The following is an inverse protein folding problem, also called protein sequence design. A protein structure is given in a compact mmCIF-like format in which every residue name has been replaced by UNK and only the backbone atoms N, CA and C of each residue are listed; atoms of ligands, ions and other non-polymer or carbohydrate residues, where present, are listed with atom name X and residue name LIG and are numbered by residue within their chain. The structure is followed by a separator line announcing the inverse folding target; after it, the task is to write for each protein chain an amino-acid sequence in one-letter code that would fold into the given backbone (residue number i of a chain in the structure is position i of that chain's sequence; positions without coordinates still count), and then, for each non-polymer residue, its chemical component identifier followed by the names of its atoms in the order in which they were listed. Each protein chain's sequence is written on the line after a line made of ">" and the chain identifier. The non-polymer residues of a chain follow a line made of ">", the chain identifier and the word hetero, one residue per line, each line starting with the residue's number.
data_IF_195351130436
#
_entry.id   IF_195351130436
#
_cell.length_a   1.000
_cell.length_b   1.000
_cell.length_c   1.000
_cell.angle_alpha   90.00
_cell.angle_beta   90.00
_cell.angle_gamma   90.00
#
_symmetry.space_group_name_H-M   'P 1'
#
loop_
_entity.id
_entity.type
_entity.pdbx_description
1 polymer ?
#
# COMPACT_ATOMS: atom_id res chain seq x y z
N UNK A 1 -11.99 -22.69 -20.88
CA UNK A 1 -11.14 -23.65 -20.92
C UNK A 1 -10.40 -23.11 -19.24
N UNK A 2 -10.67 -23.12 -17.37
CA UNK A 2 -10.01 -22.12 -16.62
C UNK A 2 -8.89 -23.15 -16.66
N UNK A 3 -7.57 -22.64 -16.45
CA UNK A 3 -6.55 -23.02 -16.38
C UNK A 3 -7.00 -22.43 -14.02
N UNK A 4 -6.64 -24.01 -13.81
CA UNK A 4 -6.44 -23.84 -12.09
C UNK A 4 -5.42 -23.79 -11.65
N UNK A 5 -4.33 -22.73 -11.35
CA UNK A 5 -2.88 -22.66 -10.85
C UNK A 5 -2.61 -23.30 -9.49
N UNK A 6 -1.67 -24.16 -9.24
CA UNK A 6 -1.63 -25.10 -8.02
C UNK A 6 -1.44 -23.70 -6.72
N UNK A 7 -1.48 -23.94 -5.61
CA UNK A 7 -1.23 -22.89 -4.55
C UNK A 7 -0.02 -22.63 -5.09
N UNK A 8 1.22 -23.54 -5.55
CA UNK A 8 2.87 -23.13 -5.74
C UNK A 8 2.87 -22.15 -6.91
N UNK A 9 1.80 -22.12 -8.31
CA UNK A 9 2.04 -21.71 -9.25
C UNK A 9 1.29 -20.03 -8.71
N UNK A 10 0.68 -19.98 -7.67
CA UNK A 10 0.13 -18.72 -7.33
C UNK A 10 0.88 -17.57 -6.83
N UNK A 11 2.02 -18.68 -6.19
CA UNK A 11 3.43 -17.88 -5.35
C UNK A 11 4.50 -17.60 -6.50
N UNK A 12 4.38 -18.61 -7.50
CA UNK A 12 6.10 -18.13 -8.83
C UNK A 12 5.28 -16.93 -9.39
N UNK A 13 4.27 -16.84 -9.89
CA UNK A 13 3.94 -15.56 -10.34
C UNK A 13 3.55 -14.40 -9.78
N UNK A 14 3.31 -13.95 -8.41
CA UNK A 14 4.08 -12.52 -8.12
C UNK A 14 5.19 -12.57 -8.31
N UNK A 15 6.11 -13.87 -7.88
CA UNK A 15 7.19 -13.07 -7.85
C UNK A 15 8.27 -13.09 -9.22
N UNK A 16 7.46 -13.88 -10.02
CA UNK A 16 7.94 -13.65 -11.32
C UNK A 16 6.99 -12.10 -11.79
N UNK A 17 6.39 -11.61 -11.76
CA UNK A 17 6.29 -10.28 -11.87
C UNK A 17 6.74 -9.31 -11.35
N UNK A 18 7.57 -9.51 -9.83
CA UNK A 18 8.22 -8.40 -9.36
C UNK A 18 9.10 -8.33 -9.71
N UNK A 19 10.15 -9.28 -9.96
CA UNK A 19 10.95 -9.69 -11.24
C UNK A 19 10.93 -8.91 -12.32
N UNK A 20 10.18 -9.51 -13.31
CA UNK A 20 10.17 -8.52 -14.01
C UNK A 20 9.64 -7.38 -13.76
N UNK A 21 9.26 -6.38 -12.64
CA UNK A 21 9.02 -5.18 -13.00
C UNK A 21 10.15 -4.47 -12.43
N UNK A 22 10.96 -5.41 -11.63
CA UNK A 22 12.48 -4.41 -11.13
C UNK A 22 13.70 -4.39 -12.16
N UNK A 23 13.39 -5.82 -12.94
CA UNK A 23 14.09 -5.56 -14.52
C UNK A 23 13.35 -4.00 -15.30
N UNK A 24 12.29 -4.18 -15.70
CA UNK A 24 11.79 -3.42 -16.78
C UNK A 24 12.16 -1.93 -16.27
N UNK A 25 12.02 -1.62 -14.78
CA UNK A 25 12.45 -0.31 -13.96
C UNK A 25 13.96 -0.15 -14.25
N UNK A 26 14.56 -1.13 -13.89
CA UNK A 26 16.17 -0.73 -14.02
C UNK A 26 16.45 -0.30 -15.32
N UNK A 27 15.73 -1.22 -16.87
CA UNK A 27 15.36 -0.88 -18.23
C UNK A 27 14.82 0.85 -18.56
N UNK A 28 14.35 0.93 -18.01
CA UNK A 28 13.48 2.50 -18.02
C UNK A 28 14.05 3.45 -17.39
N UNK A 29 14.81 3.08 -16.42
CA UNK A 29 15.61 4.06 -15.83
C UNK A 29 16.71 4.49 -16.56
N UNK A 30 17.59 3.55 -16.87
CA UNK A 30 18.63 3.29 -17.99
C UNK A 30 18.74 4.35 -18.74
N UNK A 31 17.31 3.67 -19.92
CA UNK A 31 17.21 4.28 -20.84
C UNK A 31 16.22 5.83 -20.86
N UNK A 32 16.11 6.38 -19.55
CA UNK A 32 15.50 7.79 -19.21
C UNK A 32 17.32 8.43 -18.52
N UNK A 33 18.17 8.11 -18.22
CA UNK A 33 19.15 9.07 -18.33
C UNK A 33 18.54 9.06 -16.31
N UNK A 34 18.15 8.37 -15.88
CA UNK A 34 18.11 7.91 -14.36
C UNK A 34 18.85 7.12 -13.58
N UNK A 35 19.42 8.06 -12.52
CA UNK A 35 20.78 7.02 -12.40
C UNK A 35 19.35 5.68 -11.62
N UNK A 36 19.93 4.30 -11.54
CA UNK A 36 19.51 3.14 -11.43
C UNK A 36 19.35 3.58 -9.39
N UNK A 37 19.56 4.32 -8.66
CA UNK A 37 19.18 3.94 -7.42
C UNK A 37 17.90 5.21 -7.30
N UNK A 38 17.14 5.74 -8.00
CA UNK A 38 15.78 6.35 -7.53
C UNK A 38 15.03 5.93 -7.17
N UNK A 39 14.83 4.72 -7.80
CA UNK A 39 13.88 3.51 -7.32
C UNK A 39 13.87 2.12 -6.72
N UNK A 40 14.71 2.38 -6.29
CA UNK A 40 15.70 1.04 -5.08
C UNK A 40 14.24 1.16 -3.70
N UNK A 41 13.90 1.99 -2.93
CA UNK A 41 13.19 2.23 -2.07
C UNK A 41 11.45 2.15 -2.56
N UNK A 42 11.20 2.79 -3.78
CA UNK A 42 9.89 1.83 -4.32
C UNK A 42 9.81 1.18 -4.73
N UNK A 43 10.85 0.44 -5.19
CA UNK A 43 10.86 -1.32 -5.21
C UNK A 43 10.91 -2.26 -4.25
N UNK A 44 11.47 -1.53 -2.91
CA UNK A 44 11.33 -1.94 -1.61
C UNK A 44 10.20 -2.00 -0.94
N UNK A 45 9.61 -0.87 -0.90
CA UNK A 45 8.07 -0.51 -0.59
C UNK A 45 7.30 -1.76 -1.54
N UNK A 46 7.09 -1.86 -2.78
CA UNK A 46 6.11 -2.61 -2.95
C UNK A 46 6.71 -4.23 -3.18
N UNK A 47 8.17 -4.50 -2.85
CA UNK A 47 8.17 -5.75 -2.54
C UNK A 47 7.48 -6.37 -1.06
N UNK A 48 7.85 -5.28 -0.26
CA UNK A 48 7.17 -5.81 0.99
C UNK A 48 5.59 -5.58 1.00
N UNK A 49 5.14 -4.52 0.29
CA UNK A 49 3.78 -4.17 -0.17
C UNK A 49 3.02 -5.74 -0.30
N UNK A 50 3.80 -6.48 -1.38
CA UNK A 50 3.31 -7.65 -2.25
C UNK A 50 3.13 -8.80 -0.70
N UNK A 51 4.28 -8.95 -0.16
CA UNK A 51 4.54 -9.65 1.22
C UNK A 51 3.80 -9.61 2.26
N UNK A 52 3.42 -8.55 2.62
CA UNK A 52 2.47 -8.00 3.34
C UNK A 52 0.84 -8.21 2.73
N UNK A 53 0.84 -7.95 1.79
CA UNK A 53 -0.90 -7.87 0.89
C UNK A 53 -1.04 -9.55 0.93
N UNK A 54 -0.08 -10.33 0.65
CA UNK A 54 -0.07 -12.02 0.39
C UNK A 54 -1.03 -12.90 1.85
N UNK A 55 0.03 -12.05 2.87
CA UNK A 55 -0.17 -12.65 4.02
C UNK A 55 -1.55 -12.63 4.61
N UNK A 56 -2.10 -11.18 4.19
CA UNK A 56 -3.58 -10.30 4.58
C UNK A 56 -4.67 -11.04 4.49
N UNK A 57 -4.14 -11.20 2.59
CA UNK A 57 -5.20 -11.76 1.46
C UNK A 57 -5.31 -13.57 1.97
N UNK A 58 -4.21 -14.21 2.66
CA UNK A 58 -4.62 -15.47 3.14
C UNK A 58 -5.14 -15.71 4.52
N UNK A 59 -4.63 -14.50 5.02
CA UNK A 59 -5.62 -14.13 7.00
C UNK A 59 -7.12 -14.13 6.66
N UNK A 60 -7.65 -13.08 5.51
CA UNK A 60 -9.02 -12.92 5.14
C UNK A 60 -9.59 -14.26 4.80
N UNK A 61 -8.60 -15.21 3.96
CA UNK A 61 -9.12 -15.99 3.18
C UNK A 61 -9.70 -16.92 4.06
N UNK A 62 -9.00 -17.12 5.51
CA UNK A 62 -9.09 -18.31 6.77
C UNK A 62 -10.77 -17.81 7.50
N UNK A 63 -10.64 -16.56 7.24
CA UNK A 63 -11.90 -15.97 8.67
C UNK A 63 -13.00 -15.01 7.44
N UNK A 64 -13.56 -15.11 6.31
CA UNK A 64 -14.03 -14.59 5.38
C UNK A 64 -14.68 -15.11 4.57
N UNK A 65 -15.87 -15.18 4.39
CA UNK A 65 -16.31 -15.90 3.07
C UNK A 65 -16.36 -14.90 1.53
N UNK A 66 -16.14 -13.91 1.89
CA UNK A 66 -15.70 -12.90 1.20
C UNK A 66 -14.66 -12.33 0.53
N UNK A 67 -13.94 -13.04 -0.13
CA UNK A 67 -12.21 -12.52 0.12
C UNK A 67 -12.56 -11.29 -1.58
N UNK A 68 -11.83 -10.50 -0.89
CA UNK A 68 -11.80 -9.55 -1.91
C UNK A 68 -11.13 -9.88 -3.63
N UNK A 69 -11.65 -9.13 -4.65
CA UNK A 69 -11.74 -9.21 -5.70
C UNK A 69 -10.07 -9.12 -5.91
N UNK A 70 -9.20 -9.85 -6.53
CA UNK A 70 -7.69 -9.43 -6.10
C UNK A 70 -7.04 -8.47 -7.07
N UNK A 71 -7.91 -7.73 -8.60
CA UNK A 71 -7.50 -6.69 -8.73
C UNK A 71 -7.81 -5.60 -8.47
N UNK A 72 -8.55 -5.18 -7.48
CA UNK A 72 -9.11 -4.12 -7.33
C UNK A 72 -8.25 -3.87 -5.89
N UNK A 73 -8.44 -5.10 -5.48
CA UNK A 73 -7.30 -5.19 -4.04
C UNK A 73 -5.34 -5.10 -4.47
N UNK A 74 -5.19 -5.67 -5.40
CA UNK A 74 -4.29 -5.28 -5.68
C UNK A 74 -3.47 -3.75 -6.55
N UNK A 75 -4.78 -3.74 -7.36
CA UNK A 75 -4.81 -1.80 -7.43
C UNK A 75 -4.46 -1.06 -6.26
N UNK A 76 -5.47 -0.97 -5.27
CA UNK A 76 -5.20 -0.21 -4.12
C UNK A 76 -4.23 -0.16 -2.93
N UNK A 77 -3.47 -1.68 -3.24
CA UNK A 77 -2.16 -2.01 -2.41
C UNK A 77 -1.27 -1.30 -3.29
N UNK A 78 -1.04 -1.59 -4.66
CA UNK A 78 -0.25 -0.93 -5.19
C UNK A 78 0.12 0.97 -4.99
N UNK A 79 -0.96 1.10 -5.15
CA UNK A 79 -1.37 2.86 -4.89
C UNK A 79 -0.76 3.31 -3.21
N UNK A 80 -1.06 2.13 -2.42
CA UNK A 80 -0.98 2.42 -0.74
C UNK A 80 0.50 2.19 -0.12
N UNK A 81 1.42 1.19 -1.07
CA UNK A 81 2.37 0.67 -0.66
C UNK A 81 3.77 1.39 -1.89
N UNK A 82 3.41 1.73 -3.37
CA UNK A 82 4.45 2.27 -3.46
C UNK A 82 4.13 3.42 -4.92
N UNK A 83 2.52 3.52 -5.01
CA UNK A 83 1.93 4.02 -6.30
C UNK A 83 1.71 3.29 -6.93
N UNK A 84 1.32 3.76 -8.27
CA UNK A 84 1.37 3.08 -10.20
C UNK A 84 2.62 2.69 -10.51
N UNK A 85 3.84 2.68 -9.72
CA UNK A 85 5.33 2.26 -9.96
C UNK A 85 5.20 0.48 -10.63
N UNK A 86 5.84 0.77 -11.73
CA UNK A 86 6.56 1.48 -12.47
C UNK A 86 5.88 1.86 -13.86
N UNK A 87 4.91 2.14 -13.79
CA UNK A 87 4.33 2.90 -14.92
C UNK A 87 5.14 4.19 -15.21
N UNK A 88 5.23 4.75 -15.97
CA UNK A 88 6.09 5.89 -16.63
C UNK A 88 5.74 7.46 -16.08
N UNK A 89 6.11 8.34 -15.78
CA UNK A 89 5.98 9.52 -15.46
C UNK A 89 4.95 10.10 -13.78
N UNK A 90 6.02 10.51 -13.19
CA UNK A 90 5.47 12.02 -12.02
C UNK A 90 4.13 12.39 -12.35
N UNK A 91 3.77 12.19 -10.91
CA UNK A 91 2.38 12.88 -10.08
C UNK A 91 2.04 12.23 -9.40
N UNK A 92 0.91 12.12 -8.95
CA UNK A 92 -0.07 12.04 -7.62
C UNK A 92 -0.10 10.53 -7.48
N UNK A 93 -0.39 9.86 -8.86
CA UNK A 93 -0.35 8.49 -8.46
C UNK A 93 0.67 7.47 -8.45
N UNK A 94 1.58 8.17 -9.13
CA UNK A 94 3.44 7.69 -9.12
C UNK A 94 4.08 7.41 -7.80
N UNK A 95 2.85 8.28 -7.26
CA UNK A 95 3.82 8.29 -5.42
C UNK A 95 3.00 7.48 -4.55
N UNK A 96 3.26 6.99 -3.65
CA UNK A 96 2.45 5.72 -2.82
C UNK A 96 1.39 6.82 -2.25
N UNK A 97 0.65 6.42 -1.78
CA UNK A 97 -0.54 7.48 -0.95
C UNK A 97 0.00 8.17 0.09
N UNK A 98 1.00 7.68 1.16
CA UNK A 98 1.42 8.24 1.74
C UNK A 98 2.68 9.50 1.51
N UNK A 99 2.76 9.68 0.60
CA UNK A 99 4.01 10.28 -0.48
C UNK A 99 3.55 11.46 -1.03
N UNK A 100 1.78 11.29 -0.88
CA UNK A 100 1.35 12.40 -1.85
C UNK A 100 1.47 13.74 -1.26
N UNK A 101 1.74 13.91 -0.17
CA UNK A 101 1.68 15.31 0.08
C UNK A 101 3.13 15.82 -0.50
N UNK A 102 4.45 15.25 -0.59
CA UNK A 102 5.36 15.65 -1.67
C UNK A 102 4.70 16.19 -2.90
N UNK A 103 3.77 15.58 -3.58
CA UNK A 103 3.53 15.94 -5.17
C UNK A 103 2.93 17.55 -4.87
N UNK A 104 2.17 17.47 -3.51
CA UNK A 104 0.79 18.50 -3.23
C UNK A 104 1.55 19.46 -2.80
N UNK A 105 2.25 19.17 -2.14
CA UNK A 105 2.94 20.80 -1.20
C UNK A 105 4.45 20.98 -1.27
N UNK A 106 5.13 19.42 -2.16
CA UNK A 106 6.60 19.77 -2.21
C UNK A 106 7.14 19.06 -0.97
N UNK A 107 8.63 18.61 -1.52
CA UNK A 107 9.37 18.11 -0.72
C UNK A 107 9.60 18.52 0.84
N UNK A 108 9.58 19.65 1.70
CA UNK A 108 9.65 20.16 2.53
C UNK A 108 8.36 19.69 3.82
N UNK A 109 7.35 19.11 2.28
CA UNK A 109 5.74 18.96 3.51
C UNK A 109 5.78 17.57 3.41
N UNK A 110 6.81 16.73 3.12
CA UNK A 110 6.89 15.42 3.27
C UNK A 110 7.05 14.71 4.70
N UNK A 111 6.02 13.58 4.77
CA UNK A 111 5.77 12.86 5.97
C UNK A 111 4.54 13.85 6.66
N UNK A 112 3.76 14.42 6.24
CA UNK A 112 2.52 15.59 6.85
C UNK A 112 2.01 14.11 7.50
N UNK A 113 1.57 14.35 8.64
CA UNK A 113 0.46 13.69 9.67
C UNK A 113 -0.47 13.47 8.92
N UNK A 114 -1.01 14.07 8.24
CA UNK A 114 -2.54 13.79 7.12
C UNK A 114 -2.39 12.81 6.29
N UNK A 115 -1.65 12.75 5.32
CA UNK A 115 -0.89 11.79 4.47
C UNK A 115 -0.17 10.48 5.00
N UNK A 116 0.68 10.52 5.76
CA UNK A 116 1.45 9.90 6.86
C UNK A 116 0.69 8.86 7.62
N UNK A 117 -0.44 8.71 7.76
CA UNK A 117 -1.27 7.99 8.41
C UNK A 117 -3.02 6.96 7.58
N UNK A 118 -3.10 6.20 8.67
CA UNK A 118 -4.61 5.57 8.35
C UNK A 118 -6.19 6.31 7.97
N UNK A 119 -5.31 8.13 7.97
CA UNK A 119 -6.91 8.31 7.89
C UNK A 119 -7.96 8.52 6.24
N UNK A 120 -6.62 8.90 5.16
CA UNK A 120 -7.69 8.57 4.01
C UNK A 120 -7.95 7.35 4.10
N UNK A 121 -7.27 5.64 4.26
CA UNK A 121 -7.56 4.60 4.15
C UNK A 121 -9.12 4.42 5.15
N UNK A 122 -9.45 5.14 6.33
CA UNK A 122 -10.15 4.79 7.01
C UNK A 122 -11.76 5.54 6.21
N UNK A 123 -11.38 6.50 5.72
CA UNK A 123 -12.79 7.24 5.24
C UNK A 123 -12.86 6.48 4.25
N UNK A 124 -11.98 6.28 2.93
CA UNK A 124 -12.29 5.26 1.89
C UNK A 124 -13.16 4.33 1.98
N UNK A 125 -12.55 3.46 3.10
CA UNK A 125 -13.21 2.45 3.08
C UNK A 125 -14.68 2.88 4.09
N UNK A 126 -15.00 3.74 5.20
CA UNK A 126 -16.11 3.89 5.38
C UNK A 126 -17.29 4.14 4.43
N UNK A 127 -16.65 5.02 3.71
CA UNK A 127 -17.87 5.19 2.19
C UNK A 127 -17.82 4.44 1.33
N UNK A 128 -16.72 3.66 0.95
CA UNK A 128 -17.10 2.33 -0.30
C UNK A 128 -17.19 1.19 0.18
N UNK A 129 -17.61 1.07 1.68
CA UNK A 129 -18.02 -0.34 2.28
C UNK A 129 -19.34 -0.89 1.43
N UNK A 130 -19.96 -0.52 0.80
CA UNK A 130 -21.37 -0.51 -0.03
C UNK A 130 -21.15 -0.89 -1.59
N UNK A 131 -19.50 -1.01 -2.01
CA UNK A 131 -19.91 -1.41 -3.37
C UNK A 131 -18.38 -1.88 -3.83
N UNK A 132 -18.90 -3.27 -3.91
CA UNK A 132 -17.68 -4.33 -4.09
C UNK A 132 -16.49 -4.54 -4.51
N UNK A 133 -16.09 -3.32 -5.63
CA UNK A 133 -15.31 -3.48 -6.03
C UNK A 133 -14.41 -2.60 -5.14
N UNK A 134 -15.22 -1.35 -5.23
CA UNK A 134 -14.71 0.00 -4.64
C UNK A 134 -14.41 -0.38 -2.88
N UNK A 135 -14.92 -0.88 -2.64
CA UNK A 135 -14.71 -1.66 -0.73
C UNK A 135 -13.42 -2.84 -1.15
N UNK A 136 -12.92 -3.66 -1.63
CA UNK A 136 -11.83 -4.26 -1.91
C UNK A 136 -10.38 -3.49 -2.39
N UNK A 137 -10.88 -2.51 -3.54
CA UNK A 137 -9.87 -1.73 -3.24
C UNK A 137 -9.08 -0.80 -2.44
N UNK A 138 -10.33 -0.11 -1.59
CA UNK A 138 -10.54 0.50 -0.32
C UNK A 138 -9.49 -0.84 0.79
N UNK A 139 -9.73 -1.72 0.84
CA UNK A 139 -9.26 -2.63 1.69
C UNK A 139 -7.44 -3.10 1.19
N UNK A 140 -7.33 -2.87 0.05
CA UNK A 140 -6.56 -3.16 -0.32
C UNK A 140 -4.92 -1.64 -0.45
N UNK A 141 -5.94 -1.21 0.12
CA UNK A 141 -4.98 0.64 -0.36
C UNK A 141 -4.88 0.49 1.30
N UNK A 142 -5.54 0.51 2.27
CA UNK A 142 -5.44 0.14 3.38
C UNK A 142 -4.25 -0.85 3.93
N UNK A 143 -3.92 -1.92 3.01
CA UNK A 143 -2.86 -3.12 3.16
C UNK A 143 -1.33 -2.03 2.91
N UNK A 144 -1.95 -1.36 1.43
CA UNK A 144 -0.50 -0.78 0.90
C UNK A 144 0.07 0.10 2.24
N UNK A 145 -0.90 1.22 2.74
CA UNK A 145 -0.44 2.05 3.21
C UNK A 145 0.02 1.27 4.43
N UNK A 146 -0.42 0.48 5.26
CA UNK A 146 0.33 -0.47 6.15
C UNK A 146 1.71 -0.92 6.21
N UNK A 147 1.98 -1.52 4.72
CA UNK A 147 3.20 -1.98 4.56
C UNK A 147 4.16 -0.21 4.22
N UNK A 148 3.42 -0.04 3.84
CA UNK A 148 3.99 1.55 3.56
C UNK A 148 5.02 2.35 4.49
N UNK A 149 3.91 1.97 5.73
CA UNK A 149 4.47 3.08 6.96
C UNK A 149 5.10 1.60 8.06
N UNK A 150 5.16 0.52 7.42
CA UNK A 150 6.10 -0.21 8.01
C UNK A 150 7.23 -0.61 7.83
N UNK A 151 7.28 -0.01 6.39
CA UNK A 151 8.81 -0.16 5.56
C UNK A 151 9.54 0.96 6.50
N UNK A 152 8.75 2.70 6.82
CA UNK A 152 9.31 3.69 7.01
C UNK A 152 9.58 3.37 8.55
N UNK A 153 8.89 3.03 9.33
CA UNK A 153 9.02 2.46 10.53
C UNK A 153 10.77 1.66 10.82
N UNK A 154 10.79 0.87 9.60
CA UNK A 154 12.04 -0.34 9.89
C UNK A 154 13.18 0.67 9.37
N UNK A 155 13.05 1.49 8.23
CA UNK A 155 13.88 2.46 7.82
C UNK A 155 14.36 3.67 9.27
N UNK A 156 13.06 4.21 10.10
CA UNK A 156 13.41 5.08 11.33
C UNK A 156 14.42 4.05 12.18
N UNK A 157 14.07 3.29 12.49
CA UNK A 157 14.80 2.26 13.39
C UNK A 157 16.05 1.89 13.26
N UNK A 158 16.38 1.80 11.63
CA UNK A 158 18.00 1.53 11.15
C UNK A 158 18.87 2.34 10.70
N UNK A 159 18.15 3.67 10.28
CA UNK A 159 18.88 5.03 9.77
C UNK A 159 19.70 5.40 11.12
N UNK A 160 21.54 5.21 10.97
CA UNK A 160 22.29 6.26 11.36
C UNK A 160 22.18 7.44 11.82
N UNK A 161 22.16 8.41 12.76
CA UNK A 161 22.12 9.50 13.01
C UNK A 161 22.49 10.24 11.94
N UNK A 162 23.10 10.31 10.94
CA UNK A 162 23.30 11.12 9.96
C UNK A 162 22.76 11.66 8.47
N UNK A 163 21.60 10.63 8.49
CA UNK A 163 20.15 10.33 7.80
C UNK A 163 19.43 11.09 8.16
N UNK A 164 18.81 11.54 9.64
CA UNK A 164 18.61 12.56 10.31
C UNK A 164 19.04 14.13 10.24
N UNK A 165 19.41 14.23 8.35
CA UNK A 165 19.63 16.04 8.50
C UNK A 165 18.30 16.35 8.48
N UNK A 166 18.55 17.40 10.29
CA UNK A 166 17.52 18.76 10.75
C UNK A 166 16.48 19.26 9.66
N UNK A 167 16.92 19.36 8.77
CA UNK A 167 16.88 20.39 7.49
C UNK A 167 15.77 20.14 6.37
N UNK A 168 15.61 18.90 6.70
CA UNK A 168 14.75 17.86 5.22
C UNK A 168 13.27 18.48 5.38
N UNK A 169 12.81 18.00 6.70
CA UNK A 169 11.12 18.08 7.05
C UNK A 169 10.75 19.04 7.99
N UNK A 170 10.14 20.34 7.15
CA UNK A 170 10.45 21.29 8.78
C UNK A 170 8.46 21.18 8.92
N UNK A 171 7.50 20.14 8.64
CA UNK A 171 6.80 19.95 9.38
C UNK A 171 6.33 18.96 10.20
N UNK A 172 7.26 17.85 10.20
CA UNK A 172 7.53 16.83 11.10
C UNK A 172 8.67 16.81 11.93
N UNK A 173 8.84 18.57 11.99
CA UNK A 173 9.88 18.81 13.17
C UNK A 173 9.64 18.43 14.55
N UNK A 174 8.37 18.08 14.34
CA UNK A 174 7.47 17.45 16.22
C UNK A 174 7.49 16.07 16.19
N UNK A 175 8.04 15.32 15.09
CA UNK A 175 7.72 13.65 15.54
C UNK A 175 8.87 13.00 15.27
N UNK A 176 10.21 13.27 16.03
CA UNK A 176 11.35 12.70 15.86
C UNK A 176 11.50 11.70 17.16
N UNK A 177 12.07 10.83 16.81
CA UNK A 177 12.49 9.57 17.91
C UNK A 177 11.44 9.12 18.10
N UNK A 178 11.20 8.50 19.44
CA UNK A 178 10.28 7.44 19.54
C UNK A 178 8.22 7.73 19.43
N UNK A 179 8.22 9.14 19.42
CA UNK A 179 6.38 9.80 18.90
C UNK A 179 6.33 9.18 17.68
N UNK A 180 7.56 9.35 16.78
CA UNK A 180 7.57 8.87 15.18
C UNK A 180 7.07 7.70 15.22
N UNK A 181 8.15 6.36 15.98
CA UNK A 181 7.83 4.97 15.22
C UNK A 181 6.73 4.75 15.96
N UNK A 182 5.38 5.32 17.16
CA UNK A 182 4.75 5.17 17.71
C UNK A 182 3.38 5.70 16.88
N UNK A 183 3.69 6.81 16.16
CA UNK A 183 2.96 7.60 15.28
C UNK A 183 2.49 6.20 13.90
N UNK A 184 3.69 5.54 13.06
CA UNK A 184 3.81 5.13 12.02
C UNK A 184 3.21 3.65 12.45
N UNK A 185 3.61 3.18 13.28
CA UNK A 185 3.29 1.47 13.74
C UNK A 185 1.52 1.78 14.34
N UNK A 186 1.30 2.76 15.07
CA UNK A 186 -0.18 3.21 15.57
C UNK A 186 -1.09 3.13 14.04
N UNK A 187 -0.42 4.09 13.28
CA UNK A 187 -1.14 4.00 12.12
C UNK A 187 -1.25 3.20 10.99
N UNK A 188 0.02 2.03 11.12
CA UNK A 188 -0.06 0.85 10.32
C UNK A 188 -1.07 -0.17 10.98
N UNK A 189 -1.18 -0.40 12.02
CA UNK A 189 -2.53 -1.09 13.06
C UNK A 189 -3.45 -0.69 12.60
N UNK A 190 -4.07 0.52 12.54
CA UNK A 190 -4.99 1.22 12.26
C UNK A 190 -5.45 1.13 10.81
N UNK A 191 -4.48 0.82 9.53
CA UNK A 191 -4.90 0.67 8.83
C UNK A 191 -4.90 -1.13 8.66
N UNK A 192 -4.20 -1.86 9.15
CA UNK A 192 -4.49 -3.33 9.46
C UNK A 192 -6.01 -4.18 9.39
N UNK A 193 -6.31 -3.10 10.48
CA UNK A 193 -7.24 -3.30 11.18
C UNK A 193 -8.99 -2.75 10.69
N UNK A 194 -8.23 -1.81 9.56
CA UNK A 194 -9.42 -1.23 8.72
C UNK A 194 -9.29 -2.85 7.68
N UNK A 195 -8.33 -2.62 7.00
CA UNK A 195 -8.50 -3.42 5.85
C UNK A 195 -9.04 -4.75 6.59
N UNK A 196 -8.76 -5.37 7.47
CA UNK A 196 -9.43 -6.70 8.31
C UNK A 196 -10.85 -6.68 8.71
N UNK A 197 -11.49 -5.47 9.40
CA UNK A 197 -13.11 -5.45 9.55
C UNK A 197 -13.59 -5.00 7.99
N UNK A 198 -13.36 -4.58 7.24
CA UNK A 198 -13.82 -4.22 6.15
C UNK A 198 -14.18 -5.41 5.25
N UNK A 199 -13.26 -6.34 5.21
CA UNK A 199 -13.69 -7.92 4.17
C UNK A 199 -14.37 -8.53 5.33
N UNK A 200 -14.69 -8.64 6.37
CA UNK A 200 -15.92 -9.68 7.19
C UNK A 200 -17.42 -8.56 6.94
N UNK A 201 -17.59 -7.33 6.53
CA UNK A 201 -18.57 -6.93 6.21
C UNK A 201 -18.84 -7.40 4.25
N UNK A 202 -20.33 -8.27 4.69
CA UNK A 202 -20.25 -8.30 3.70
C UNK A 202 -21.72 -7.23 3.03
N UNK A 203 -21.28 -6.68 1.59
CA UNK A 203 -22.37 -5.75 1.01
C UNK A 203 -23.62 -6.00 1.12
N UNK A 204 -24.90 -5.06 1.85
CA UNK A 204 -26.24 -5.83 1.74
C UNK A 204 -26.69 -5.96 0.66
N UNK A 205 -26.48 -5.28 -0.76
CA UNK A 205 -26.57 -6.11 -1.88
C UNK A 205 -26.40 -7.26 -2.28
N UNK A 206 -25.06 -7.91 -1.80
CA UNK A 206 -24.84 -9.20 -1.93
C UNK A 206 -25.35 -9.94 -0.79
N UNK A 207 -25.83 -9.76 0.38
CA UNK A 207 -26.71 -10.68 1.09
C UNK A 207 -28.12 -10.34 0.71
N UNK A 208 -28.78 -9.32 -0.05
CA UNK A 208 -30.41 -9.21 -0.51
C UNK A 208 -29.88 -10.49 -1.91
N UNK A 209 -29.12 -10.34 -2.47
CA UNK A 209 -28.96 -11.42 -3.59
C UNK A 209 -29.29 -13.12 -3.00
N UNK A 210 -28.28 -13.22 -2.22
CA UNK A 210 -28.19 -14.56 -1.28
C UNK A 210 -29.36 -15.00 -0.85
N UNK A 211 -30.51 -13.78 -0.35
CA UNK A 211 -30.99 -14.04 0.95
C UNK A 211 -32.87 -14.04 0.22
N UNK A 212 -32.44 -14.10 -1.37
CA UNK A 212 -33.82 -14.28 -2.45
C UNK A 212 -34.24 -13.75 -2.52
N UNK A 213 -34.28 -11.59 -2.56
CA UNK A 213 -34.54 -10.65 -2.01
C UNK A 213 -34.64 -10.59 -3.90
N UNK A 214 -35.97 -10.07 -4.30
CA UNK A 214 -36.21 -9.84 -5.99
C UNK A 214 -36.29 -8.60 -5.59
#
# INVERSE_FOLDING_TARGET
>A
MSIRLTPLGRMVVPVLVLVGLIGLNGWLSATMGRGPWLDVDKVFHLAIGIVVSWVFYYLLRQKHDAVPHYGFFGAGMMLGASGWFPLVSQGLLFSALPDWDITLFGIGSHRNPAFHSALIPFFLVIGLLHYRGMRDFAIGLSVGVCSHLLVDLCQSASSHPDWYRPNFYPIVRGMYGPFAVLWMLGNALIAAGLAYGAAGRQPALVRMEREGFE
#
